data_IF_391514785220
#
_entry.id   IF_391514785220
#
_cell.length_a   1.000
_cell.length_b   1.000
_cell.length_c   1.000
_cell.angle_alpha   90.00
_cell.angle_beta   90.00
_cell.angle_gamma   90.00
#
_symmetry.space_group_name_H-M   'P 1'
#
loop_
_entity.id
_entity.type
_entity.pdbx_description
1 polymer ?
#
# COMPACT_ATOMS: atom_id res chain seq x y z
N UNK A 1 -2.69 4.17 -32.55
CA UNK A 1 -3.39 2.96 -31.69
C UNK A 1 -3.04 3.06 -30.59
N UNK A 2 -4.19 2.89 -30.01
CA UNK A 2 -4.42 2.93 -28.31
C UNK A 2 -4.56 1.56 -27.82
N UNK A 3 -3.82 0.88 -27.86
CA UNK A 3 -3.84 -0.79 -27.22
C UNK A 3 -4.73 -0.73 -25.94
N UNK A 4 -6.10 -1.85 -25.97
CA UNK A 4 -6.93 -2.17 -24.83
C UNK A 4 -6.14 -2.37 -23.17
N UNK A 5 -4.54 -2.53 -23.58
CA UNK A 5 -3.95 -2.04 -21.97
C UNK A 5 -4.60 -0.81 -21.06
N UNK A 6 -4.90 0.16 -22.20
CA UNK A 6 -5.13 1.13 -21.12
C UNK A 6 -6.26 1.29 -20.19
N UNK A 7 -7.45 1.05 -20.72
CA UNK A 7 -8.66 1.32 -19.96
C UNK A 7 -8.41 0.10 -18.47
N UNK A 8 -8.02 -0.58 -17.93
CA UNK A 8 -7.97 -1.32 -16.29
C UNK A 8 -7.10 -0.35 -15.85
N UNK A 9 -6.05 0.22 -16.62
CA UNK A 9 -5.20 1.14 -15.92
C UNK A 9 -5.99 2.02 -15.42
N UNK A 10 -7.12 2.72 -15.76
CA UNK A 10 -7.74 3.84 -15.07
C UNK A 10 -8.21 3.62 -13.50
N UNK A 11 -8.27 2.81 -13.05
CA UNK A 11 -9.24 2.32 -12.23
C UNK A 11 -8.01 2.11 -11.01
N UNK A 12 -6.76 2.18 -10.65
CA UNK A 12 -5.48 2.32 -9.93
C UNK A 12 -6.31 0.76 -8.31
N UNK A 13 -5.14 -0.27 -8.82
CA UNK A 13 -5.61 -0.72 -7.38
C UNK A 13 -4.91 -0.12 -6.12
N UNK A 14 -5.57 -0.09 -4.91
CA UNK A 14 -4.89 0.37 -4.13
C UNK A 14 -4.31 -0.36 -3.36
N UNK A 15 -3.17 -0.55 -1.78
CA UNK A 15 -2.84 -1.23 -1.25
C UNK A 15 -2.76 -0.79 0.14
N UNK A 16 -3.30 -1.00 0.90
CA UNK A 16 -3.18 -0.98 2.60
C UNK A 16 -1.91 -1.69 3.16
N UNK A 17 -0.95 -1.01 3.76
CA UNK A 17 -0.14 -1.67 4.43
C UNK A 17 0.41 -1.36 6.27
N UNK A 18 0.51 -2.48 7.19
CA UNK A 18 0.89 -1.38 8.50
C UNK A 18 2.03 -2.30 8.66
N UNK A 19 2.75 -0.95 8.82
CA UNK A 19 4.43 -1.76 9.60
C UNK A 19 4.53 -0.82 10.64
N UNK A 20 5.64 -1.49 11.79
CA UNK A 20 5.98 -0.87 13.29
C UNK A 20 7.56 -0.62 12.67
N UNK A 21 8.15 0.54 13.45
CA UNK A 21 9.11 1.33 13.48
C UNK A 21 9.68 1.43 14.97
N UNK A 22 11.17 1.37 14.84
CA UNK A 22 11.28 1.80 16.30
C UNK A 22 11.99 3.62 16.29
N UNK A 23 11.32 3.71 17.49
CA UNK A 23 11.52 5.49 17.49
C UNK A 23 13.29 5.89 17.34
N UNK A 24 13.52 6.29 16.10
CA UNK A 24 14.42 6.68 15.25
C UNK A 24 14.71 7.42 14.54
N UNK A 25 16.27 8.67 14.51
CA UNK A 25 16.09 9.31 13.61
C UNK A 25 16.19 9.07 11.92
N UNK A 26 15.34 9.07 11.24
CA UNK A 26 15.33 8.88 10.03
C UNK A 26 14.47 7.38 10.01
N UNK A 27 13.78 7.12 10.62
CA UNK A 27 13.24 5.84 10.61
C UNK A 27 12.01 5.80 9.72
N UNK A 28 11.37 7.09 9.71
CA UNK A 28 9.86 6.93 8.69
C UNK A 28 10.80 7.16 7.39
N UNK A 29 11.68 8.06 7.48
CA UNK A 29 12.41 8.38 5.98
C UNK A 29 12.42 6.90 5.00
N UNK A 30 13.66 6.67 6.17
CA UNK A 30 13.96 5.15 5.03
C UNK A 30 12.65 4.28 5.13
N UNK A 31 11.92 3.75 5.73
CA UNK A 31 10.90 3.03 5.49
C UNK A 31 9.71 3.71 4.15
N UNK A 32 9.83 4.84 4.20
CA UNK A 32 8.74 5.78 3.15
C UNK A 32 9.19 5.56 1.60
N UNK A 33 10.94 6.13 1.73
CA UNK A 33 12.27 5.25 0.54
C UNK A 33 11.75 4.14 -0.17
N UNK A 34 11.59 3.18 0.46
CA UNK A 34 10.83 1.96 0.03
C UNK A 34 10.24 1.86 -1.03
N UNK A 35 8.87 2.85 -1.35
CA UNK A 35 7.73 3.15 -2.10
C UNK A 35 9.02 4.18 -2.82
N UNK A 36 9.37 5.43 -2.63
CA UNK A 36 9.42 6.61 -3.54
C UNK A 36 10.29 5.76 -4.83
N UNK A 37 11.48 5.37 -4.31
CA UNK A 37 12.53 4.52 -5.47
C UNK A 37 12.05 3.86 -6.58
N UNK A 38 10.61 3.31 -6.27
CA UNK A 38 10.28 2.61 -7.19
C UNK A 38 8.75 3.12 -8.03
N UNK A 39 8.39 4.92 -7.48
CA UNK A 39 8.05 5.28 -7.88
C UNK A 39 6.05 5.27 -7.51
N UNK A 40 6.14 4.56 -6.51
CA UNK A 40 4.61 4.13 -5.75
C UNK A 40 4.05 5.57 -5.08
N UNK A 41 3.25 5.99 -5.64
CA UNK A 41 2.51 7.44 -4.65
C UNK A 41 1.53 6.49 -3.74
N UNK A 42 2.30 7.19 -2.88
CA UNK A 42 1.31 6.94 -1.24
C UNK A 42 0.42 8.30 -1.19
N UNK A 43 -0.51 7.70 -0.91
CA UNK A 43 -1.87 8.41 -0.67
C UNK A 43 -2.60 8.77 0.54
N UNK A 44 -1.71 7.99 1.30
CA UNK A 44 -2.71 7.74 3.11
C UNK A 44 -1.02 7.70 3.90
N UNK A 45 -0.37 8.08 4.94
CA UNK A 45 0.14 7.94 6.25
C UNK A 45 -0.47 8.18 6.97
N UNK A 46 -0.97 7.19 7.99
CA UNK A 46 -1.66 7.85 9.81
C UNK A 46 -0.21 6.68 9.96
N UNK A 47 0.13 7.90 11.26
CA UNK A 47 1.52 7.46 12.00
C UNK A 47 0.44 6.99 13.79
N UNK A 48 0.32 5.83 14.55
CA UNK A 48 -0.21 5.34 15.70
C UNK A 48 0.91 5.39 16.64
N UNK A 49 0.75 6.06 17.57
CA UNK A 49 1.78 5.27 19.00
C UNK A 49 1.39 4.24 19.59
N UNK A 50 2.37 3.60 19.88
CA UNK A 50 2.32 2.45 20.78
C UNK A 50 2.68 2.53 22.28
N UNK A 51 1.87 1.87 22.99
CA UNK A 51 1.95 1.95 24.98
C UNK A 51 2.84 0.90 24.56
N UNK A 52 4.21 0.39 24.32
CA UNK A 52 4.43 -0.34 24.60
C UNK A 52 5.85 -0.82 26.19
N UNK A 53 6.24 -1.67 26.54
CA UNK A 53 6.42 -1.76 27.77
C UNK A 53 8.01 -0.29 27.63
N UNK A 54 8.21 -0.17 28.98
CA UNK A 54 9.30 0.89 29.55
C UNK A 54 10.86 0.06 28.88
N UNK A 55 10.68 -0.92 28.96
CA UNK A 55 11.98 -1.86 29.64
C UNK A 55 11.94 -2.91 27.83
N UNK A 56 12.85 -2.53 27.25
CA UNK A 56 12.62 -3.44 25.72
C UNK A 56 13.84 -4.14 26.09
N UNK A 57 13.91 -5.31 25.89
CA UNK A 57 15.37 -6.36 25.89
C UNK A 57 15.61 -5.85 24.44
N UNK A 58 16.90 -5.66 23.61
CA UNK A 58 17.99 -5.58 22.72
C UNK A 58 17.75 -7.02 22.10
N UNK A 59 17.12 -6.64 20.81
CA UNK A 59 16.26 -7.76 19.74
C UNK A 59 14.91 -8.57 20.17
N UNK A 60 14.02 -7.67 21.43
CA UNK A 60 12.74 -8.02 21.30
C UNK A 60 12.12 -7.91 20.12
N UNK A 61 10.79 -8.79 19.80
CA UNK A 61 9.84 -8.22 18.77
C UNK A 61 9.08 -7.27 18.68
N UNK A 62 8.56 -7.42 20.48
CA UNK A 62 7.49 -6.64 20.81
C UNK A 62 8.11 -5.09 20.96
N UNK A 63 6.73 -4.39 20.55
CA UNK A 63 7.43 -2.75 20.29
C UNK A 63 7.78 -2.18 21.42
N UNK A 64 8.64 -1.19 21.76
CA UNK A 64 8.99 -0.35 22.90
C UNK A 64 8.32 0.56 23.51
N UNK A 65 8.60 0.94 24.48
CA UNK A 65 7.73 2.48 24.94
C UNK A 65 8.36 3.69 23.48
N UNK A 66 7.47 4.28 23.04
CA UNK A 66 7.44 5.01 22.09
C UNK A 66 7.51 4.78 20.18
N UNK A 67 7.37 3.27 20.19
CA UNK A 67 7.53 3.17 19.31
C UNK A 67 6.22 3.34 18.42
N UNK A 68 6.36 3.13 16.77
CA UNK A 68 5.17 3.75 15.94
C UNK A 68 4.08 2.66 15.04
N UNK A 69 3.42 2.45 14.87
CA UNK A 69 2.68 1.62 13.85
C UNK A 69 2.40 2.70 12.80
N UNK A 70 2.85 2.58 11.04
CA UNK A 70 2.47 3.40 10.93
C UNK A 70 0.97 2.76 9.94
N UNK A 71 0.10 2.96 8.94
CA UNK A 71 -0.99 2.43 8.06
C UNK A 71 -0.46 3.27 6.88
N UNK A 72 -0.27 2.66 5.81
CA UNK A 72 0.09 3.38 4.72
C UNK A 72 -0.70 3.06 3.68
N UNK A 73 -1.63 3.73 2.72
CA UNK A 73 -1.96 3.31 1.78
C UNK A 73 -1.31 3.93 0.53
N UNK A 74 -0.96 3.05 -0.57
CA UNK A 74 -0.66 3.36 -1.84
C UNK A 74 -0.96 2.56 -3.03
N UNK A 75 -0.61 3.98 -3.77
CA UNK A 75 -1.05 3.14 -5.65
C UNK A 75 -0.36 1.80 -5.70
N UNK A 76 -0.90 0.81 -5.72
CA UNK A 76 -0.37 -0.31 -6.50
C UNK A 76 0.41 -0.28 -8.00
N UNK A 77 1.74 -1.22 -8.28
CA UNK A 77 1.57 -0.88 -9.79
C UNK A 77 0.95 -2.34 -9.97
N UNK A 78 0.87 -2.39 -11.08
CA UNK A 78 0.61 -3.50 -12.37
C UNK A 78 1.31 -4.34 -12.27
N UNK A 79 2.57 -4.19 -12.53
CA UNK A 79 3.67 -4.84 -11.85
C UNK A 79 3.99 -5.18 -11.02
N UNK A 80 3.67 -6.88 -10.41
CA UNK A 80 3.76 -7.11 -9.14
C UNK A 80 5.24 -7.09 -8.18
N UNK A 81 6.12 -7.31 -9.27
CA UNK A 81 7.46 -7.44 -8.90
C UNK A 81 8.15 -6.12 -8.62
N UNK A 82 7.85 -4.87 -8.92
CA UNK A 82 7.99 -3.57 -8.40
C UNK A 82 6.92 -3.83 -6.94
N UNK A 83 6.01 -4.30 -6.44
CA UNK A 83 5.14 -4.10 -5.34
C UNK A 83 6.00 -4.84 -4.90
N UNK A 84 6.45 -6.06 -4.40
CA UNK A 84 7.09 -6.77 -3.79
C UNK A 84 8.70 -6.30 -3.21
N UNK A 85 9.29 -6.04 -4.21
CA UNK A 85 10.54 -5.14 -4.46
C UNK A 85 10.20 -4.01 -3.10
N UNK A 86 9.25 -3.25 -3.24
CA UNK A 86 8.83 -2.38 -1.98
C UNK A 86 8.80 -2.95 -0.98
N UNK A 87 7.99 -3.41 -0.93
CA UNK A 87 8.05 -4.66 0.64
C UNK A 87 8.78 -5.10 0.66
N UNK A 88 9.53 -6.12 0.15
CA UNK A 88 11.00 -6.58 0.50
C UNK A 88 11.89 -5.63 1.39
N UNK A 89 12.41 -4.29 0.63
CA UNK A 89 13.11 -3.07 0.99
C UNK A 89 11.99 -2.56 2.45
N UNK A 90 11.32 -2.75 2.59
CA UNK A 90 10.39 -2.20 3.44
C UNK A 90 10.60 -3.07 5.23
N UNK A 91 10.62 -4.26 4.36
CA UNK A 91 10.89 -5.07 5.89
C UNK A 91 12.73 -5.46 6.06
N UNK A 92 13.42 -4.59 5.65
CA UNK A 92 14.71 -3.77 5.86
C UNK A 92 14.53 -3.34 7.47
N UNK A 93 13.58 -2.20 7.43
CA UNK A 93 13.83 -1.22 8.05
C UNK A 93 12.94 -1.30 9.44
N UNK A 94 11.72 -2.31 8.70
CA UNK A 94 10.75 -2.17 9.84
C UNK A 94 10.71 -3.53 10.26
N UNK A 95 9.87 -3.17 12.22
CA UNK A 95 10.04 -4.48 12.74
C UNK A 95 9.41 -5.84 12.40
N UNK A 96 8.43 -5.17 11.82
CA UNK A 96 6.79 -6.05 11.40
C UNK A 96 6.57 -4.94 10.33
N UNK A 97 5.84 -6.27 9.04
CA UNK A 97 5.32 -5.43 8.20
C UNK A 97 3.94 -6.75 7.72
N UNK A 98 3.07 -6.09 7.75
CA UNK A 98 1.33 -6.51 7.11
C UNK A 98 0.60 -5.96 6.19
N UNK A 99 0.38 -6.85 5.30
CA UNK A 99 -0.30 -6.21 4.19
C UNK A 99 -1.94 -6.45 4.83
N UNK A 100 -2.81 -4.91 4.93
CA UNK A 100 -3.88 -5.12 4.96
C UNK A 100 -5.03 -5.84 4.01
N UNK A 101 -4.72 -5.31 3.08
CA UNK A 101 -5.61 -5.99 1.34
C UNK A 101 -4.82 -5.36 0.32
N UNK A 102 -6.06 -5.53 -0.65
CA UNK A 102 -5.72 -4.62 -1.71
C UNK A 102 -7.05 -4.08 -2.13
N UNK A 103 -7.24 -3.05 -2.85
CA UNK A 103 -8.66 -2.57 -3.02
C UNK A 103 -8.69 -2.02 -4.57
N UNK A 104 -9.87 -1.71 -4.98
CA UNK A 104 -10.19 -0.97 -6.04
C UNK A 104 -10.43 0.18 -5.29
N UNK A 105 -10.15 1.59 -5.76
CA UNK A 105 -10.93 3.21 -5.66
C UNK A 105 -12.17 2.71 -6.08
N UNK A 106 -13.31 3.88 -4.65
CA UNK A 106 -14.52 3.46 -4.86
C UNK A 106 -15.01 3.89 -6.42
N UNK A 107 -14.86 5.44 -7.05
CA UNK A 107 -15.31 5.81 -8.49
C UNK A 107 -14.74 4.83 -9.37
N UNK A 108 -14.00 4.24 -9.47
CA UNK A 108 -13.28 2.90 -10.38
C UNK A 108 -14.58 1.58 -9.85
N UNK A 109 -14.54 1.14 -9.14
CA UNK A 109 -15.43 0.36 -8.39
C UNK A 109 -17.03 0.87 -9.51
N UNK A 110 -17.64 1.72 -9.40
CA UNK A 110 -18.61 2.65 -10.29
C UNK A 110 -18.42 2.39 -11.56
N UNK A 111 -17.39 3.17 -12.13
CA UNK A 111 -17.42 3.27 -13.54
C UNK A 111 -16.77 1.93 -13.86
N UNK A 112 -16.48 0.79 -13.30
CA UNK A 112 -16.56 -0.80 -13.56
C UNK A 112 -18.26 -1.55 -14.15
N UNK A 113 -19.02 -0.92 -13.11
CA UNK A 113 -19.72 -1.35 -13.19
C UNK A 113 -20.98 -0.80 -14.24
N UNK A 114 -21.14 0.19 -14.35
CA UNK A 114 -21.81 1.09 -15.40
C UNK A 114 -20.82 1.41 -16.95
N UNK A 115 -19.37 0.43 -16.60
CA UNK A 115 -19.04 0.10 -18.33
C UNK A 115 -19.49 -1.39 -19.04
N UNK A 116 -19.79 -2.38 -17.84
CA UNK A 116 -20.30 -3.76 -17.83
C UNK A 116 -21.94 -3.43 -18.73
N UNK A 117 -23.04 -2.26 -17.99
CA UNK A 117 -23.92 -2.76 -18.22
C UNK A 117 -24.38 -2.24 -19.25
N UNK A 118 -23.80 -0.93 -20.04
CA UNK A 118 -23.49 -0.37 -21.67
C UNK A 118 -23.40 -1.57 -22.79
N UNK A 119 -22.16 -2.36 -22.06
CA UNK A 119 -21.25 -3.77 -23.04
C UNK A 119 -22.63 -4.65 -23.30
N UNK A 120 -23.45 -4.92 -22.50
CA UNK A 120 -24.69 -5.89 -22.46
C UNK A 120 -26.10 -5.35 -23.05
N UNK A 121 -26.09 -4.37 -23.10
CA UNK A 121 -27.67 -3.66 -23.80
C UNK A 121 -27.13 -3.55 -25.34
N UNK A 122 -25.69 -3.48 -26.10
CA UNK A 122 -25.85 -3.42 -26.82
C UNK A 122 -25.32 -4.53 -27.90
N UNK A 123 -24.94 -5.90 -26.82
CA UNK A 123 -25.00 -7.17 -27.17
C UNK A 123 -26.26 -8.01 -27.60
N UNK A 124 -27.22 -7.66 -26.47
CA UNK A 124 -28.49 -7.53 -26.68
C UNK A 124 -29.27 -7.07 -28.00
N UNK A 125 -28.62 -6.25 -28.78
CA UNK A 125 -29.24 -5.81 -29.97
C UNK A 125 -28.81 -6.20 -31.50
N UNK A 126 -27.63 -7.63 -31.01
CA UNK A 126 -27.65 -8.27 -32.29
C UNK A 126 -27.97 -9.60 -32.47
#
# INVERSE_FOLDING_TARGET
SKSPASVSNRLGLRCSVSFLLRNQEGAMFKALSSFAFRNLNITKINSLPLGGRRDREAGSIEPGRWDYAFVVDFNASTDQSINEAALSNLREFAVKVRILGQYTRAESASQLSRNQSLTGLNAALY
#
